data_IF_961394998949
#
_entry.id   IF_961394998949
#
_cell.length_a   1.000
_cell.length_b   1.000
_cell.length_c   1.000
_cell.angle_alpha   90.00
_cell.angle_beta   90.00
_cell.angle_gamma   90.00
#
_symmetry.space_group_name_H-M   'P 1'
#
loop_
_entity.id
_entity.type
_entity.pdbx_description
1 polymer ?
#
# COMPACT_ATOMS: atom_id res chain seq x y z
N UNK A 1 14.52 -11.19 21.97
CA UNK A 1 13.76 -11.63 20.90
C UNK A 1 13.75 -10.96 19.57
N UNK A 2 13.41 -11.39 18.42
CA UNK A 2 13.34 -11.06 17.16
C UNK A 2 11.54 -10.48 16.60
N UNK A 3 11.91 -9.20 15.93
CA UNK A 3 10.38 -8.89 15.31
C UNK A 3 10.90 -7.96 13.90
N UNK A 4 9.15 -8.05 13.69
CA UNK A 4 9.20 -7.53 12.46
C UNK A 4 8.36 -6.65 12.32
N UNK A 5 8.57 -5.24 12.06
CA UNK A 5 7.41 -4.17 12.11
C UNK A 5 6.90 -4.34 11.04
N UNK A 6 5.80 -4.58 10.84
CA UNK A 6 4.98 -4.62 9.10
C UNK A 6 4.77 -3.36 8.95
N UNK A 7 4.51 -1.95 9.46
CA UNK A 7 3.87 -0.56 9.41
C UNK A 7 4.85 0.16 9.74
N UNK A 8 5.77 0.38 9.88
CA UNK A 8 6.60 1.73 10.04
C UNK A 8 6.44 3.30 9.10
N UNK A 9 6.47 4.32 9.63
CA UNK A 9 5.75 5.12 8.88
C UNK A 9 7.26 6.34 8.91
N UNK A 10 8.21 5.92 8.07
CA UNK A 10 9.75 6.59 8.21
C UNK A 10 9.48 7.20 7.37
N UNK A 11 8.70 8.23 6.38
CA UNK A 11 8.43 8.71 5.49
C UNK A 11 7.76 10.55 6.44
N UNK A 12 7.62 9.89 7.76
CA UNK A 12 7.00 11.04 8.54
C UNK A 12 7.73 11.76 9.20
N UNK A 13 7.64 13.28 8.74
CA UNK A 13 8.95 14.74 9.09
C UNK A 13 8.69 14.04 10.42
N UNK A 14 8.27 13.92 11.50
CA UNK A 14 8.92 13.54 12.53
C UNK A 14 9.74 13.42 13.01
N UNK A 15 10.18 11.89 11.83
CA UNK A 15 11.67 11.34 12.23
C UNK A 15 13.00 12.44 11.86
N UNK A 16 12.68 13.13 11.12
CA UNK A 16 13.58 14.09 10.70
C UNK A 16 13.27 15.42 11.42
N UNK A 17 12.77 15.43 12.64
CA UNK A 17 12.67 16.50 13.28
C UNK A 17 11.59 17.74 13.04
N UNK A 18 10.91 17.13 12.46
CA UNK A 18 9.76 18.42 11.91
C UNK A 18 8.45 18.51 12.32
N UNK A 19 7.72 19.20 13.26
CA UNK A 19 6.76 18.80 13.34
C UNK A 19 5.93 20.11 12.56
N UNK A 20 4.61 19.71 11.75
CA UNK A 20 4.30 20.75 11.36
C UNK A 20 4.94 22.02 10.46
N UNK A 21 5.16 21.52 9.93
CA UNK A 21 6.32 22.17 8.83
C UNK A 21 7.48 23.16 10.12
N UNK A 22 7.60 23.03 10.77
CA UNK A 22 8.34 23.50 12.03
C UNK A 22 9.69 22.51 12.41
N UNK A 23 11.10 22.82 12.28
CA UNK A 23 11.83 21.83 13.01
C UNK A 23 12.14 22.16 14.27
N UNK A 24 11.77 21.10 15.50
CA UNK A 24 11.99 20.90 16.75
C UNK A 24 13.23 20.44 17.56
N UNK A 25 14.15 19.51 16.68
CA UNK A 25 15.06 18.73 16.81
C UNK A 25 15.98 18.24 15.82
N UNK A 26 16.99 18.67 16.18
CA UNK A 26 17.97 17.78 14.37
C UNK A 26 17.08 16.38 13.99
N UNK A 27 17.83 15.93 13.08
CA UNK A 27 17.64 15.02 11.81
C UNK A 27 17.88 13.34 13.01
N UNK A 28 17.21 12.77 13.71
CA UNK A 28 17.64 11.67 14.35
C UNK A 28 17.15 10.40 14.21
N UNK A 29 16.58 10.21 12.88
CA UNK A 29 16.52 8.65 12.18
C UNK A 29 17.24 7.53 12.42
N UNK A 30 18.65 8.04 12.67
CA UNK A 30 19.35 7.01 12.33
C UNK A 30 19.39 6.28 13.95
N UNK A 31 19.17 7.55 14.52
CA UNK A 31 19.26 7.26 16.12
C UNK A 31 17.98 6.43 16.24
N UNK A 32 16.92 6.72 15.97
CA UNK A 32 15.59 5.74 16.07
C UNK A 32 15.79 4.43 15.29
N UNK A 33 16.69 4.45 14.08
CA UNK A 33 16.68 2.89 14.03
C UNK A 33 18.10 1.98 14.66
N UNK A 34 18.70 2.67 15.22
CA UNK A 34 19.84 2.15 15.72
C UNK A 34 19.09 1.60 17.36
N UNK A 35 17.76 2.42 18.17
CA UNK A 35 17.18 2.05 19.36
C UNK A 35 16.08 0.74 18.65
N UNK A 36 15.71 0.94 17.87
CA UNK A 36 14.93 -0.08 16.90
C UNK A 36 15.86 -1.69 17.20
N UNK A 37 16.92 -1.59 16.36
CA UNK A 37 18.08 -3.15 16.37
C UNK A 37 18.01 -3.43 18.17
N UNK A 38 18.65 -2.30 18.65
CA UNK A 38 18.83 -2.97 20.57
C UNK A 38 17.89 -3.29 21.00
N UNK A 39 16.76 -2.91 20.37
CA UNK A 39 15.10 -3.51 21.05
C UNK A 39 14.88 -4.95 20.54
N UNK A 40 15.78 -5.46 19.58
CA UNK A 40 15.65 -6.41 18.53
C UNK A 40 14.85 -6.69 17.55
N UNK A 41 14.81 -5.26 16.97
CA UNK A 41 13.81 -5.45 15.41
C UNK A 41 14.48 -5.75 14.34
N UNK A 42 14.57 -6.53 13.46
CA UNK A 42 15.34 -6.96 12.49
C UNK A 42 14.98 -6.73 11.46
N UNK A 43 13.37 -6.03 10.75
CA UNK A 43 13.00 -6.24 9.51
C UNK A 43 12.13 -5.47 10.03
N UNK A 44 11.72 -3.90 8.83
CA UNK A 44 10.81 -3.05 8.94
C UNK A 44 10.58 -2.66 7.95
N UNK A 45 9.26 -2.91 7.70
CA UNK A 45 8.23 -2.24 6.40
C UNK A 45 8.00 -0.95 6.19
N UNK A 46 8.34 -0.03 5.37
CA UNK A 46 7.80 1.19 5.65
C UNK A 46 6.91 1.29 4.58
N UNK A 47 5.57 1.76 4.81
CA UNK A 47 4.44 2.30 4.64
C UNK A 47 4.12 3.22 3.83
N UNK A 48 3.92 3.35 2.54
CA UNK A 48 3.45 3.62 1.98
C UNK A 48 1.80 4.29 1.40
N UNK A 49 1.52 5.34 0.96
CA UNK A 49 0.31 5.37 0.78
C UNK A 49 -0.33 6.08 -0.99
N UNK A 50 0.82 7.08 -1.23
CA UNK A 50 0.45 7.25 -2.85
C UNK A 50 1.75 6.86 -3.53
N UNK A 51 2.03 7.43 -4.99
CA UNK A 51 3.21 7.15 -5.72
C UNK A 51 4.29 7.73 -5.09
N UNK A 52 4.08 9.41 -4.64
CA UNK A 52 4.49 10.39 -3.86
C UNK A 52 5.64 9.53 -2.60
N UNK A 53 5.08 9.42 -1.84
CA UNK A 53 5.48 8.54 -0.67
C UNK A 53 5.94 7.41 -1.03
N UNK A 54 5.40 6.49 -1.85
CA UNK A 54 6.34 5.27 -2.19
C UNK A 54 7.55 5.20 -2.54
N UNK A 55 8.05 6.46 -3.66
CA UNK A 55 9.50 6.67 -3.71
C UNK A 55 10.32 7.21 -2.80
N UNK A 56 9.69 7.87 -1.46
CA UNK A 56 10.34 8.21 -0.61
C UNK A 56 10.28 6.88 0.13
N UNK A 57 9.86 6.20 0.97
CA UNK A 57 9.67 4.78 1.44
C UNK A 57 10.77 4.13 0.61
N UNK A 58 10.65 4.17 -0.55
CA UNK A 58 12.09 3.22 -1.64
C UNK A 58 13.13 3.89 -1.37
N UNK A 59 13.52 4.74 -1.12
CA UNK A 59 14.84 5.66 -1.09
C UNK A 59 15.72 5.08 0.65
N UNK A 60 14.38 5.64 1.36
CA UNK A 60 14.79 5.01 2.85
C UNK A 60 15.10 3.56 2.75
N UNK A 61 14.38 3.12 2.33
CA UNK A 61 14.53 1.29 2.50
C UNK A 61 15.90 1.06 1.59
N UNK A 62 16.24 1.88 0.60
CA UNK A 62 17.50 1.23 0.42
C UNK A 62 18.17 1.76 0.81
N UNK A 63 18.59 2.71 1.57
CA UNK A 63 19.63 3.39 2.57
C UNK A 63 19.94 2.58 3.57
N UNK A 64 18.94 2.20 4.20
CA UNK A 64 18.61 1.49 5.50
C UNK A 64 18.87 0.26 5.32
N UNK A 65 18.72 -0.79 4.35
CA UNK A 65 18.62 -2.19 3.97
C UNK A 65 17.42 -2.55 4.75
N UNK A 66 16.10 -1.97 4.79
CA UNK A 66 14.65 -1.86 4.96
C UNK A 66 14.05 -2.37 4.00
N UNK A 67 12.49 -2.63 3.97
CA UNK A 67 11.44 -2.62 3.08
C UNK A 67 10.26 -2.08 2.75
N UNK A 68 10.03 -1.10 2.04
CA UNK A 68 8.61 -1.06 1.78
C UNK A 68 7.31 -1.60 1.13
N UNK A 69 6.29 -0.86 1.18
CA UNK A 69 5.18 -1.18 0.46
C UNK A 69 4.54 -0.34 -0.80
N UNK A 70 4.04 -0.35 -1.68
CA UNK A 70 3.99 0.60 -2.61
C UNK A 70 2.43 0.30 -2.92
N UNK A 71 1.84 1.29 -2.82
CA UNK A 71 0.09 1.49 -3.27
C UNK A 71 -0.85 3.16 -3.06
N UNK A 72 -1.87 2.72 -2.73
CA UNK A 72 -2.53 4.04 -2.86
C UNK A 72 -3.73 4.13 -1.49
N UNK A 73 -3.63 4.68 -0.64
CA UNK A 73 -4.61 4.68 0.50
C UNK A 73 -5.60 5.44 0.43
N UNK A 74 -6.75 4.74 0.76
CA UNK A 74 -8.24 5.19 0.70
C UNK A 74 -8.12 6.85 0.52
N UNK A 75 -7.39 7.60 1.42
CA UNK A 75 -7.88 8.84 1.48
C UNK A 75 -6.65 9.77 0.93
N UNK A 76 -5.72 8.48 -0.25
CA UNK A 76 -5.48 9.35 -1.65
C UNK A 76 -6.24 8.76 -2.74
N UNK A 77 -6.78 8.20 -2.90
CA UNK A 77 -7.68 7.37 -3.86
C UNK A 77 -7.82 8.76 -5.12
N UNK A 78 -7.96 9.58 -4.53
CA UNK A 78 -8.29 11.03 -5.70
C UNK A 78 -6.75 11.05 -6.54
N UNK A 79 -5.96 10.72 -6.26
CA UNK A 79 -4.80 11.13 -7.16
C UNK A 79 -4.32 10.40 -7.71
N UNK A 80 -5.35 8.96 -8.26
CA UNK A 80 -5.35 8.68 -9.85
C UNK A 80 -6.07 9.73 -10.52
N UNK A 81 -7.45 10.20 -10.19
CA UNK A 81 -8.45 11.05 -11.32
C UNK A 81 -7.38 12.52 -11.62
N UNK A 82 -6.86 12.66 -10.32
CA UNK A 82 -5.97 14.39 -10.47
C UNK A 82 -4.70 13.87 -11.26
N UNK A 83 -3.67 12.69 -11.60
CA UNK A 83 -2.98 12.73 -12.00
C UNK A 83 -2.90 13.53 -13.69
N UNK A 84 -1.67 13.80 -14.41
CA UNK A 84 -2.01 14.27 -15.52
C UNK A 84 -2.24 13.35 -16.80
N UNK A 85 -2.03 11.80 -16.96
CA UNK A 85 -2.18 11.41 -17.68
C UNK A 85 -3.94 10.27 -17.52
N UNK A 86 -4.03 10.54 -16.37
CA UNK A 86 -5.65 10.16 -16.01
C UNK A 86 -5.16 8.84 -14.69
N UNK A 87 -6.25 8.03 -14.47
CA UNK A 87 -6.31 7.13 -13.60
C UNK A 87 -5.01 5.55 -14.02
N UNK A 88 -4.80 5.80 -15.05
CA UNK A 88 -4.10 4.88 -16.18
C UNK A 88 -2.61 4.97 -15.75
N UNK A 89 -2.28 6.41 -15.81
CA UNK A 89 -1.09 6.61 -15.80
C UNK A 89 -0.92 6.91 -14.14
N UNK A 90 -1.22 7.05 -13.19
CA UNK A 90 -0.99 6.88 -11.90
C UNK A 90 -0.94 5.40 -11.85
N UNK A 91 -1.58 4.39 -12.13
CA UNK A 91 -1.72 2.96 -12.08
C UNK A 91 -0.67 2.08 -12.56
N UNK A 92 -0.15 2.94 -13.76
CA UNK A 92 1.12 2.70 -14.31
C UNK A 92 2.62 2.95 -13.33
N UNK A 93 2.77 3.89 -12.96
CA UNK A 93 3.59 4.99 -11.98
C UNK A 93 3.64 3.67 -10.87
N UNK A 94 2.58 3.48 -10.24
CA UNK A 94 2.60 2.24 -8.74
C UNK A 94 3.22 0.88 -9.17
N UNK A 95 2.73 0.28 -10.89
CA UNK A 95 3.37 -0.61 -11.27
C UNK A 95 4.83 -0.65 -11.35
N UNK A 96 5.30 0.76 -12.09
CA UNK A 96 6.59 0.70 -12.62
C UNK A 96 7.98 0.45 -11.46
N UNK A 97 7.11 1.31 -10.14
CA UNK A 97 7.85 0.99 -8.97
C UNK A 97 7.86 -0.44 -8.29
N UNK A 98 6.66 -1.06 -8.07
CA UNK A 98 6.80 -2.32 -7.91
C UNK A 98 7.64 -3.29 -8.59
N UNK A 99 7.90 -3.17 -9.85
CA UNK A 99 8.14 -4.30 -10.70
C UNK A 99 9.96 -3.98 -10.73
N UNK A 100 10.03 -2.72 -10.54
CA UNK A 100 11.29 -2.17 -10.53
C UNK A 100 12.33 -2.96 -9.48
N UNK A 101 11.60 -3.24 -8.11
CA UNK A 101 12.13 -3.19 -6.99
C UNK A 101 11.46 -5.03 -6.38
N UNK A 102 10.90 -5.18 -6.47
CA UNK A 102 10.27 -6.29 -5.92
C UNK A 102 11.30 -7.42 -6.43
N UNK A 103 12.20 -7.45 -7.36
CA UNK A 103 12.87 -8.58 -7.54
C UNK A 103 14.27 -8.49 -6.55
N UNK A 104 14.48 -7.25 -6.16
CA UNK A 104 15.59 -6.96 -4.85
C UNK A 104 15.12 -6.84 -4.03
N UNK A 105 14.35 -7.25 -3.47
CA UNK A 105 13.32 -7.56 -2.20
C UNK A 105 12.85 -6.35 -1.56
N UNK A 106 13.15 -5.10 -2.21
CA UNK A 106 12.57 -3.66 -1.82
C UNK A 106 11.13 -3.43 -1.08
N UNK A 107 10.52 -3.77 -2.35
CA UNK A 107 9.06 -3.86 -2.53
C UNK A 107 8.33 -5.55 -2.02
N UNK A 108 7.39 -5.18 -0.85
CA UNK A 108 7.33 -6.52 -0.36
C UNK A 108 5.76 -6.85 -0.27
N UNK A 109 5.55 -5.67 -0.59
CA UNK A 109 3.99 -6.12 -0.35
C UNK A 109 3.05 -4.86 -0.98
N UNK A 110 1.59 -4.90 -1.56
CA UNK A 110 1.21 -4.00 -2.45
C UNK A 110 0.28 -3.09 -1.22
N UNK A 111 0.37 -1.93 -0.80
CA UNK A 111 -0.44 -1.12 0.03
C UNK A 111 0.43 0.34 0.44
N UNK A 112 -0.06 0.82 1.36
CA UNK A 112 -1.40 0.54 2.60
C UNK A 112 -2.56 1.19 0.90
N UNK A 113 -3.59 0.17 1.15
CA UNK A 113 -4.93 0.16 0.54
C UNK A 113 -6.07 -0.17 1.07
N UNK A 114 -7.48 0.10 0.87
CA UNK A 114 -8.39 -0.21 1.44
C UNK A 114 -9.43 1.07 1.23
N UNK A 115 -10.18 0.65 2.66
CA UNK A 115 -11.75 2.12 2.46
C UNK A 115 -11.25 2.32 3.76
N UNK A 116 -11.53 3.91 3.75
CA UNK A 116 -11.66 4.61 5.29
C UNK A 116 -12.80 5.38 5.08
N UNK A 117 -14.02 5.47 5.81
CA UNK A 117 -15.12 6.02 5.55
C UNK A 117 -15.03 6.79 7.12
N UNK A 118 -14.13 6.93 8.04
CA UNK A 118 -13.87 8.49 8.81
C UNK A 118 -13.43 9.41 8.11
N UNK A 119 -12.84 9.01 6.77
CA UNK A 119 -11.98 9.93 6.00
C UNK A 119 -12.40 10.70 4.87
N UNK A 120 -13.95 10.75 4.44
CA UNK A 120 -14.37 10.59 3.66
C UNK A 120 -14.49 12.07 2.99
N UNK A 121 -14.16 13.05 3.70
CA UNK A 121 -13.55 14.46 3.82
C UNK A 121 -12.39 14.98 2.54
N UNK A 122 -11.64 13.49 2.75
CA UNK A 122 -9.93 13.55 1.93
C UNK A 122 -10.43 12.36 0.92
N UNK A 123 -11.15 11.48 0.60
CA UNK A 123 -11.35 10.58 -0.67
C UNK A 123 -13.31 10.49 -0.01
N UNK A 124 -14.05 10.66 -1.38
CA UNK A 124 -15.05 10.15 -1.26
C UNK A 124 -15.41 8.93 -1.28
N UNK A 125 -16.12 8.26 -0.88
CA UNK A 125 -16.63 6.80 -0.66
C UNK A 125 -16.34 5.89 -1.85
N UNK A 126 -17.12 6.47 -2.94
CA UNK A 126 -17.08 5.84 -4.45
C UNK A 126 -15.71 5.85 -5.11
N UNK A 127 -14.81 6.55 -4.88
CA UNK A 127 -13.83 6.81 -5.35
C UNK A 127 -12.64 6.19 -4.71
N UNK A 128 -13.19 6.21 -3.23
CA UNK A 128 -12.13 4.57 -2.59
C UNK A 128 -12.51 3.34 -2.98
N UNK A 129 -14.23 3.29 -3.27
CA UNK A 129 -14.03 1.43 -3.58
C UNK A 129 -13.55 1.28 -5.12
N UNK A 130 -13.48 1.83 -6.02
CA UNK A 130 -13.05 2.09 -7.45
C UNK A 130 -11.43 1.64 -6.75
N UNK A 131 -11.12 2.76 -6.68
CA UNK A 131 -9.25 2.68 -6.72
C UNK A 131 -8.56 1.80 -5.44
N UNK A 132 -9.38 1.19 -4.68
CA UNK A 132 -9.40 0.01 -4.03
C UNK A 132 -9.43 -1.40 -4.59
N UNK A 133 -10.69 -1.53 -5.52
CA UNK A 133 -10.60 -2.53 -6.56
C UNK A 133 -9.98 -2.90 -7.64
N UNK A 134 -9.23 -1.95 -7.98
CA UNK A 134 -8.15 -1.56 -9.23
C UNK A 134 -6.66 -2.29 -8.85
N UNK A 135 -6.42 -1.81 -7.20
CA UNK A 135 -5.00 -2.18 -6.49
C UNK A 135 -5.17 -3.75 -5.99
N UNK A 136 -6.27 -4.79 -6.64
CA UNK A 136 -6.19 -5.96 -6.59
C UNK A 136 -5.31 -6.64 -7.79
N UNK A 137 -5.64 -6.10 -8.61
CA UNK A 137 -5.35 -6.11 -10.01
C UNK A 137 -3.69 -5.77 -10.41
N UNK A 138 -3.30 -4.83 -9.34
CA UNK A 138 -2.15 -4.29 -9.01
C UNK A 138 -0.80 -5.94 -8.59
N UNK A 139 -1.79 -6.13 -7.05
CA UNK A 139 -1.09 -7.19 -6.70
C UNK A 139 -1.06 -8.49 -7.43
N UNK A 140 -2.13 -8.79 -8.11
CA UNK A 140 -2.61 -9.78 -8.82
C UNK A 140 -1.10 -10.04 -9.91
N UNK A 141 -0.90 -8.94 -10.57
CA UNK A 141 0.09 -8.79 -11.63
C UNK A 141 1.32 -8.60 -11.12
N UNK A 142 1.77 -8.05 -9.60
CA UNK A 142 2.78 -8.08 -8.80
C UNK A 142 3.15 -9.40 -8.64
N UNK A 143 2.22 -10.27 -8.04
CA UNK A 143 2.65 -11.42 -7.60
C UNK A 143 3.04 -11.36 -5.82
N UNK A 144 2.46 -10.54 -5.37
CA UNK A 144 2.94 -10.13 -3.66
C UNK A 144 1.40 -9.62 -3.26
N UNK A 145 1.85 -9.79 -1.46
CA UNK A 145 0.91 -9.79 -0.71
C UNK A 145 0.59 -8.56 -0.86
N UNK A 146 -0.92 -8.13 0.19
CA UNK A 146 -1.30 -7.11 0.51
C UNK A 146 -1.50 -6.20 1.63
N UNK A 147 -1.28 -5.05 1.79
CA UNK A 147 -0.73 -4.76 3.51
C UNK A 147 -2.52 -4.09 3.42
N UNK A 148 -3.66 -4.19 3.78
CA UNK A 148 -4.67 -3.74 3.85
C UNK A 148 -5.02 -2.76 4.93
N UNK A 149 -5.72 -1.72 4.93
CA UNK A 149 -6.38 -0.79 5.33
C UNK A 149 -7.68 -0.67 5.59
N UNK A 150 -8.47 -0.80 6.89
CA UNK A 150 -9.99 -0.96 6.34
C UNK A 150 -10.47 -0.05 8.09
N UNK A 151 -11.28 0.86 8.17
CA UNK A 151 -12.14 1.46 9.27
C UNK A 151 -13.54 1.68 8.71
N UNK A 152 -14.16 1.38 9.56
CA UNK A 152 -15.65 1.67 9.44
C UNK A 152 -16.59 1.82 8.51
N UNK A 153 -16.29 -0.06 7.56
CA UNK A 153 -16.52 0.76 6.22
C UNK A 153 -17.68 -0.24 5.88
N UNK A 154 -18.50 -0.63 6.89
CA UNK A 154 -19.85 -1.13 6.81
C UNK A 154 -20.28 -2.35 5.98
N UNK A 155 -19.33 -3.37 5.73
CA UNK A 155 -19.40 -4.31 5.24
C UNK A 155 -18.29 -4.63 3.23
N UNK A 156 -18.73 -3.29 2.85
CA UNK A 156 -17.96 -2.85 1.92
C UNK A 156 -16.23 -3.36 1.37
N UNK A 157 -15.85 -3.25 2.56
CA UNK A 157 -14.57 -3.77 2.62
C UNK A 157 -14.64 -5.33 1.92
N UNK A 158 -15.34 -6.24 3.05
CA UNK A 158 -16.03 -7.88 2.93
C UNK A 158 -16.21 -8.18 1.78
N UNK A 159 -16.91 -7.13 0.82
CA UNK A 159 -17.85 -7.32 -0.39
C UNK A 159 -16.55 -7.49 -1.41
N UNK A 160 -15.73 -6.30 -1.55
CA UNK A 160 -14.12 -6.24 -2.46
C UNK A 160 -13.91 -7.29 -2.17
N UNK A 161 -13.61 -7.87 -1.15
CA UNK A 161 -12.03 -8.91 -0.26
C UNK A 161 -12.80 -10.52 -1.40
N UNK A 162 -14.60 -10.15 -1.09
CA UNK A 162 -15.07 -11.87 -1.82
C UNK A 162 -15.28 -11.92 -3.11
N UNK A 163 -15.06 -10.59 -3.97
CA UNK A 163 -15.39 -10.77 -5.59
C UNK A 163 -14.04 -10.60 -5.72
N UNK A 164 -12.59 -10.00 -5.59
CA UNK A 164 -11.31 -10.09 -6.25
C UNK A 164 -10.76 -11.01 -5.70
N UNK A 165 -10.72 -11.78 -4.44
CA UNK A 165 -10.25 -12.62 -3.93
C UNK A 165 -10.93 -13.93 -4.16
N UNK A 166 -10.17 -14.45 -5.09
CA UNK A 166 -10.30 -16.53 -5.54
C UNK A 166 -10.36 -16.75 -4.22
N UNK A 167 -11.98 -17.89 -4.03
CA UNK A 167 -11.80 -18.54 -2.71
C UNK A 167 -10.78 -19.65 -2.87
N UNK A 168 -9.47 -19.75 -2.02
CA UNK A 168 -9.16 -20.83 -1.15
C UNK A 168 -9.61 -22.46 -1.92
N UNK A 169 -10.84 -22.34 -2.03
CA UNK A 169 -11.91 -23.86 -1.88
C UNK A 169 -11.03 -23.86 -3.43
N UNK A 170 -10.78 -23.09 -4.45
CA UNK A 170 -10.57 -23.15 -5.99
C UNK A 170 -9.31 -24.41 -6.32
N UNK A 171 -8.27 -23.84 -5.37
CA UNK A 171 -6.97 -24.27 -5.28
C UNK A 171 -6.79 -25.48 -4.73
N UNK A 172 -8.04 -26.12 -4.24
CA UNK A 172 -7.89 -27.30 -3.55
C UNK A 172 -9.02 -28.47 -4.20
N UNK A 173 -9.52 -28.02 -5.96
CA UNK A 173 -10.52 -28.72 -6.00
C UNK A 173 -12.00 -29.28 -5.90
N UNK A 174 -12.38 -28.34 -5.46
CA UNK A 174 -13.62 -28.47 -4.49
C UNK A 174 -14.87 -27.64 -5.95
N UNK A 175 -15.81 -28.08 -6.48
CA UNK A 175 -16.44 -27.40 -7.91
C UNK A 175 -17.61 -26.38 -6.47
N UNK A 176 -17.27 -24.91 -6.90
CA UNK A 176 -18.47 -23.81 -6.82
C UNK A 176 -18.93 -23.27 -7.52
N UNK A 177 -20.28 -23.09 -7.81
CA UNK A 177 -20.92 -22.65 -8.44
C UNK A 177 -20.62 -21.24 -9.62
N UNK A 178 -19.87 -21.37 -10.32
CA UNK A 178 -19.65 -19.98 -11.30
C UNK A 178 -20.91 -19.15 -11.15
N UNK A 179 -20.59 -17.93 -10.22
CA UNK A 179 -21.54 -16.80 -10.87
C UNK A 179 -21.24 -16.21 -12.31
N UNK A 180 -22.10 -16.35 -13.25
CA UNK A 180 -21.64 -15.77 -14.41
C UNK A 180 -21.65 -14.36 -14.37
N UNK A 181 -20.15 -14.48 -15.15
CA UNK A 181 -19.39 -12.91 -14.68
C UNK A 181 -18.49 -12.77 -14.94
N UNK A 182 -17.65 -13.53 -15.70
CA UNK A 182 -16.59 -13.04 -16.42
C UNK A 182 -16.94 -11.54 -16.69
N UNK A 183 -16.09 -10.83 -15.87
CA UNK A 183 -15.17 -9.62 -16.25
C UNK A 183 -14.29 -9.48 -16.89
N UNK A 184 -14.51 -9.57 -18.53
CA UNK A 184 -13.13 -9.31 -18.97
C UNK A 184 -13.16 -7.51 -18.75
N UNK A 185 -11.85 -7.38 -18.18
CA UNK A 185 -11.37 -6.14 -18.26
C UNK A 185 -10.86 -5.70 -19.66
N UNK A 186 -11.49 -5.32 -20.62
CA UNK A 186 -10.87 -4.53 -21.52
C UNK A 186 -10.22 -3.24 -21.29
N UNK A 187 -8.56 -3.71 -21.22
CA UNK A 187 -7.43 -2.41 -20.99
C UNK A 187 -8.11 -1.83 -22.35
N UNK A 188 -7.90 -0.56 -22.71
CA UNK A 188 -8.10 0.51 -23.71
C UNK A 188 -6.83 0.15 -24.39
#
# INVERSE_FOLDING_TARGET
MRFIDIGVNLTDPVFRGIYRGKRRHADDLEHVLQRATVAGVEKMIITAGSVTESEQALEIAKAHGLYSTVGCHPTRCQDFERHPDGPEGYYMQLMNLVMSEKAKGKVVAIGECGLDYDRLEFCPKEVQLRYFELQFDLAAAAGLPMFLHNRNTGGDFVDILSMCVIPYQDCLGFPVPLKSGTRTYKLP
#
